data_IF_224989009502
#
_entry.id   IF_224989009502
#
_cell.length_a   1.000
_cell.length_b   1.000
_cell.length_c   1.000
_cell.angle_alpha   90.00
_cell.angle_beta   90.00
_cell.angle_gamma   90.00
#
_symmetry.space_group_name_H-M   'P 1'
#
loop_
_entity.id
_entity.type
_entity.pdbx_description
1 polymer ?
#
# COMPACT_ATOMS: atom_id res chain seq x y z
N UNK A 1 8.46 -3.05 -19.39
CA UNK A 1 6.96 -3.42 -19.58
C UNK A 1 6.48 -2.44 -18.87
N UNK A 2 5.04 -2.23 -19.58
CA UNK A 2 4.72 -0.67 -19.24
C UNK A 2 3.34 -0.86 -17.66
N UNK A 3 3.81 -1.07 -16.84
CA UNK A 3 3.05 -1.37 -15.72
C UNK A 3 2.59 -0.22 -15.51
N UNK A 4 1.28 0.48 -14.88
CA UNK A 4 0.73 1.52 -15.20
C UNK A 4 0.97 1.88 -13.64
N UNK A 5 0.06 1.90 -12.95
CA UNK A 5 0.21 2.71 -11.41
C UNK A 5 -0.59 0.81 -10.40
N UNK A 6 0.23 0.25 -9.69
CA UNK A 6 0.08 -0.78 -8.76
C UNK A 6 0.09 -0.76 -7.48
N UNK A 7 -0.05 -1.19 -6.39
CA UNK A 7 0.45 -1.39 -5.10
C UNK A 7 0.84 -2.49 -4.89
N UNK A 8 2.11 -2.32 -3.51
CA UNK A 8 2.63 -3.97 -3.16
C UNK A 8 2.79 -3.19 -1.71
N UNK A 9 2.55 -4.26 -1.49
CA UNK A 9 2.98 -4.52 0.61
C UNK A 9 4.40 -5.36 0.96
N UNK A 10 5.38 -4.51 1.54
CA UNK A 10 6.30 -5.72 1.69
C UNK A 10 6.53 -5.55 3.44
N UNK A 11 7.29 -6.30 3.41
CA UNK A 11 7.90 -6.39 4.97
C UNK A 11 9.31 -6.68 4.98
N UNK A 12 10.05 -5.47 5.49
CA UNK A 12 11.51 -5.50 5.53
C UNK A 12 12.01 -6.07 6.76
N UNK A 13 12.62 -7.06 7.43
CA UNK A 13 12.84 -7.40 9.15
C UNK A 13 14.03 -8.28 9.00
N UNK A 14 14.78 -8.35 9.89
CA UNK A 14 15.66 -9.08 10.30
C UNK A 14 14.98 -10.41 10.78
N UNK A 15 16.16 -11.73 11.36
CA UNK A 15 15.67 -12.52 11.34
C UNK A 15 15.85 -12.90 13.04
N UNK A 16 15.93 -11.88 13.69
CA UNK A 16 15.69 -11.63 14.94
C UNK A 16 14.30 -11.14 15.72
N UNK A 17 14.60 -12.31 16.70
CA UNK A 17 13.43 -12.41 17.60
C UNK A 17 13.00 -11.23 18.59
N UNK A 18 11.97 -10.25 18.36
CA UNK A 18 11.33 -9.53 19.04
C UNK A 18 12.46 -7.98 18.49
N UNK A 19 13.49 -8.10 17.48
CA UNK A 19 13.56 -6.89 16.19
C UNK A 19 12.22 -6.38 15.44
N UNK A 20 12.77 -4.96 15.37
CA UNK A 20 12.46 -4.17 14.37
C UNK A 20 11.30 -4.53 13.09
N UNK A 21 10.23 -4.44 13.01
CA UNK A 21 9.43 -5.01 11.57
C UNK A 21 9.06 -3.83 10.33
N UNK A 22 9.49 -3.38 9.31
CA UNK A 22 9.02 -2.66 8.64
C UNK A 22 8.05 -3.14 7.70
N UNK A 23 6.88 -2.67 8.01
CA UNK A 23 5.76 -2.92 7.02
C UNK A 23 6.06 -1.54 5.47
N UNK A 24 5.85 -1.59 4.46
CA UNK A 24 5.86 -0.98 3.29
C UNK A 24 4.49 -0.88 2.66
N UNK A 25 3.85 -0.18 2.94
CA UNK A 25 2.50 0.23 1.68
C UNK A 25 2.54 0.80 0.47
N UNK A 26 3.03 0.69 -0.97
CA UNK A 26 3.77 1.50 -1.51
C UNK A 26 2.76 1.39 -2.94
N UNK A 27 2.62 2.87 -3.41
CA UNK A 27 1.97 2.47 -4.56
C UNK A 27 3.01 2.95 -5.37
N UNK A 28 3.43 2.42 -6.93
CA UNK A 28 4.24 2.63 -7.74
C UNK A 28 4.01 2.89 -8.86
N UNK A 29 4.29 4.09 -9.22
CA UNK A 29 4.27 5.23 -10.46
C UNK A 29 5.24 4.41 -11.45
N UNK A 30 4.78 3.29 -12.65
CA UNK A 30 6.48 3.22 -12.93
C UNK A 30 6.32 3.99 -14.55
N UNK A 31 5.35 4.86 -15.14
CA UNK A 31 5.25 6.10 -16.50
C UNK A 31 6.73 6.94 -15.26
N UNK A 32 5.87 7.43 -14.42
CA UNK A 32 6.84 8.71 -13.64
C UNK A 32 8.21 8.14 -12.92
N UNK A 33 8.53 6.70 -12.75
CA UNK A 33 9.23 5.94 -11.92
C UNK A 33 9.69 6.50 -10.08
N UNK A 34 8.13 7.02 -9.63
CA UNK A 34 7.87 7.60 -8.62
C UNK A 34 7.30 6.43 -7.48
N UNK A 35 7.98 6.38 -6.43
CA UNK A 35 6.90 5.32 -5.50
C UNK A 35 6.43 6.27 -3.94
N UNK A 36 5.29 6.42 -3.98
CA UNK A 36 4.79 6.87 -2.10
C UNK A 36 3.90 5.90 -1.74
N UNK A 37 3.39 6.34 -0.62
CA UNK A 37 3.06 4.93 0.14
C UNK A 37 3.08 5.22 1.83
N UNK A 38 2.91 4.41 3.19
CA UNK A 38 3.34 4.21 4.41
C UNK A 38 4.03 3.66 4.62
N UNK A 39 5.21 4.02 5.56
CA UNK A 39 6.45 3.10 6.47
C UNK A 39 5.15 3.16 7.75
N UNK A 40 5.53 1.77 8.50
CA UNK A 40 5.23 1.06 9.35
C UNK A 40 6.31 0.67 10.39
N UNK A 41 6.74 1.27 10.81
CA UNK A 41 7.77 0.31 12.27
C UNK A 41 6.98 -0.35 13.51
N UNK A 42 7.04 -1.81 13.82
CA UNK A 42 6.83 -2.34 14.87
C UNK A 42 7.52 -3.35 15.62
N UNK A 43 7.72 -2.83 16.94
CA UNK A 43 8.76 -3.94 17.54
C UNK A 43 7.52 -4.27 19.17
N UNK A 44 8.24 -5.75 19.23
CA UNK A 44 7.15 -6.35 20.08
C UNK A 44 7.69 -6.68 21.34
N UNK A 45 8.86 -6.42 21.56
CA UNK A 45 9.46 -6.31 22.79
C UNK A 45 9.23 -5.62 23.80
N UNK A 46 9.26 -5.60 25.07
CA UNK A 46 9.10 -4.37 26.10
C UNK A 46 10.31 -3.27 26.07
N UNK A 47 10.20 -2.10 25.81
CA UNK A 47 8.94 -1.03 25.88
C UNK A 47 8.09 -1.62 24.07
N UNK A 48 7.33 -1.97 23.85
CA UNK A 48 6.62 -2.13 22.71
C UNK A 48 7.09 -0.52 21.97
N UNK A 49 7.23 -0.33 20.45
CA UNK A 49 7.22 0.65 19.59
C UNK A 49 6.77 0.36 18.61
N UNK A 50 5.99 1.68 18.35
CA UNK A 50 5.14 1.90 16.59
C UNK A 50 5.86 2.94 16.65
N UNK A 51 6.41 3.63 15.20
CA UNK A 51 6.82 4.46 13.92
C UNK A 51 5.30 4.39 12.78
N UNK A 52 5.57 5.44 12.86
CA UNK A 52 4.05 5.50 11.40
C UNK A 52 4.83 6.88 10.43
N UNK A 53 5.20 6.45 9.32
CA UNK A 53 5.43 7.73 8.26
C UNK A 53 4.32 7.40 7.05
N UNK A 54 4.46 8.91 6.41
CA UNK A 54 4.33 8.90 4.96
C UNK A 54 5.84 8.89 4.18
N UNK A 55 5.66 7.75 2.97
CA UNK A 55 6.79 8.04 2.52
C UNK A 55 6.64 8.24 0.72
N UNK A 56 7.76 8.85 0.18
CA UNK A 56 8.16 8.97 -1.33
C UNK A 56 9.23 8.88 -1.49
N UNK A 57 9.45 8.64 -2.91
CA UNK A 57 10.35 8.89 -3.73
C UNK A 57 10.90 8.09 -4.72
N UNK A 58 11.89 7.37 -5.58
CA UNK A 58 12.14 7.15 -7.11
C UNK A 58 12.49 5.66 -6.64
N UNK A 59 12.58 5.33 -8.44
CA UNK A 59 13.28 3.70 -7.94
C UNK A 59 13.92 3.86 -9.62
N UNK A 60 14.59 3.50 -9.15
CA UNK A 60 15.57 2.70 -10.94
C UNK A 60 16.22 1.42 -10.87
N UNK A 61 15.66 1.32 -12.29
CA UNK A 61 15.96 -0.13 -12.63
C UNK A 61 17.86 -0.36 -13.40
N UNK A 62 18.55 -1.31 -13.07
CA UNK A 62 19.82 -1.45 -13.33
C UNK A 62 20.00 -2.92 -13.44
N UNK A 63 20.33 -3.17 -14.90
CA UNK A 63 21.10 -4.42 -15.56
C UNK A 63 22.54 -4.17 -15.90
N UNK A 64 23.49 -5.08 -15.22
CA UNK A 64 24.62 -4.92 -15.23
C UNK A 64 25.40 -5.62 -16.75
N UNK A 65 24.51 -6.31 -17.39
CA UNK A 65 24.92 -6.84 -18.66
C UNK A 65 23.41 -7.66 -19.54
N UNK A 66 23.02 -7.51 -20.34
CA UNK A 66 22.20 -8.48 -21.05
C UNK A 66 21.22 -9.60 -20.68
N UNK A 67 22.60 -10.38 -20.07
CA UNK A 67 22.61 -11.57 -19.53
C UNK A 67 22.73 -11.67 -17.99
N UNK A 68 22.56 -10.08 -17.23
CA UNK A 68 22.71 -10.38 -15.97
C UNK A 68 20.80 -10.23 -15.19
N UNK A 69 20.56 -10.89 -14.26
CA UNK A 69 19.30 -10.38 -13.48
C UNK A 69 19.52 -8.65 -13.20
N UNK A 70 18.26 -8.25 -13.27
CA UNK A 70 17.63 -6.89 -13.37
C UNK A 70 17.68 -6.52 -12.10
N UNK A 71 18.04 -5.24 -11.09
CA UNK A 71 17.92 -5.34 -9.79
C UNK A 71 17.08 -3.97 -10.03
N UNK A 72 16.15 -3.31 -8.86
CA UNK A 72 15.42 -2.27 -8.94
C UNK A 72 16.40 -1.68 -7.62
N UNK A 73 16.99 -0.31 -7.24
CA UNK A 73 17.27 0.55 -6.69
C UNK A 73 15.89 1.21 -6.08
N UNK A 74 15.30 0.57 -4.67
CA UNK A 74 14.51 2.03 -4.90
C UNK A 74 14.81 3.30 -3.28
N UNK A 75 14.62 4.24 -3.34
CA UNK A 75 15.15 5.12 -2.46
C UNK A 75 13.74 5.69 -2.22
N UNK A 76 13.60 5.93 -0.60
CA UNK A 76 12.20 6.65 0.31
C UNK A 76 12.70 7.48 1.34
N UNK A 77 12.26 8.87 1.17
CA UNK A 77 12.17 9.19 2.62
C UNK A 77 11.19 9.81 2.62
N UNK A 78 10.80 10.18 4.29
CA UNK A 78 9.11 10.06 5.06
C UNK A 78 9.58 10.64 5.99
N UNK A 79 8.45 11.18 6.37
CA UNK A 79 7.92 11.68 7.56
C UNK A 79 6.50 11.54 7.68
N UNK A 80 6.31 12.43 9.43
CA UNK A 80 4.78 12.15 9.79
C UNK A 80 2.92 13.12 8.58
N UNK A 81 4.05 14.06 8.03
CA UNK A 81 2.82 14.34 7.33
C UNK A 81 3.01 14.55 5.81
N UNK A 82 3.58 13.76 5.20
CA UNK A 82 3.72 13.86 3.48
C UNK A 82 5.00 14.52 3.26
N UNK A 83 5.32 14.88 1.20
CA UNK A 83 6.07 15.26 0.98
C UNK A 83 5.90 16.65 1.01
N UNK A 84 5.01 17.19 0.64
CA UNK A 84 4.83 18.51 0.73
C UNK A 84 4.92 19.62 1.97
N UNK A 85 5.56 18.18 3.59
CA UNK A 85 5.87 19.26 4.62
C UNK A 85 6.56 19.91 4.38
N UNK A 86 7.12 20.91 5.54
CA UNK A 86 8.64 21.48 6.16
C UNK A 86 9.09 21.07 7.13
N UNK A 87 8.21 19.95 7.87
CA UNK A 87 8.85 19.31 8.89
C UNK A 87 9.88 18.50 7.82
N UNK A 88 11.15 18.15 9.08
CA UNK A 88 12.46 17.48 8.84
C UNK A 88 11.81 15.66 8.56
N UNK A 89 12.31 15.18 7.88
CA UNK A 89 12.76 13.78 7.43
C UNK A 89 12.54 13.12 8.14
N UNK A 90 12.07 11.81 8.73
CA UNK A 90 11.97 11.04 10.19
C UNK A 90 12.42 9.59 9.54
N UNK A 91 12.35 9.70 8.01
CA UNK A 91 12.27 7.86 7.94
C UNK A 91 13.33 8.22 6.42
N UNK A 92 14.25 7.06 6.21
CA UNK A 92 14.62 6.62 5.12
C UNK A 92 15.11 5.55 4.80
N UNK A 93 14.82 4.79 3.38
CA UNK A 93 15.37 3.47 2.97
C UNK A 93 16.04 3.66 1.84
N UNK A 94 16.94 2.77 2.02
CA UNK A 94 17.63 2.19 0.34
C UNK A 94 17.44 0.81 0.09
N UNK A 95 16.96 0.17 -0.79
CA UNK A 95 16.46 -0.80 -1.09
C UNK A 95 16.90 -1.78 -2.36
N UNK A 96 17.39 -2.45 -2.48
CA UNK A 96 17.81 -3.58 -3.91
C UNK A 96 16.53 -4.31 -3.91
N UNK A 97 15.82 -4.24 -4.77
CA UNK A 97 14.93 -5.39 -4.42
C UNK A 97 14.64 -6.36 -5.80
N UNK A 98 14.20 -7.54 -6.49
CA UNK A 98 13.87 -8.25 -7.44
C UNK A 98 13.22 -7.56 -8.62
N UNK A 99 12.54 -7.38 -9.89
CA UNK A 99 12.26 -6.71 -10.79
C UNK A 99 10.97 -7.75 -10.54
N UNK A 100 10.69 -8.34 -9.96
CA UNK A 100 9.32 -8.61 -9.69
C UNK A 100 8.77 -7.97 -8.23
N UNK A 101 9.20 -6.74 -7.51
CA UNK A 101 9.31 -5.99 -6.40
C UNK A 101 8.55 -7.05 -4.96
N UNK A 102 8.85 -8.37 -5.06
CA UNK A 102 8.64 -9.28 -3.96
C UNK A 102 9.57 -9.53 -3.10
N UNK A 103 11.10 -9.70 -3.61
CA UNK A 103 12.27 -10.05 -2.55
C UNK A 103 13.26 -9.05 -2.91
N UNK A 104 14.06 -9.19 -1.74
CA UNK A 104 15.56 -8.24 -2.07
C UNK A 104 15.87 -7.98 -0.23
N UNK A 105 16.81 -6.92 -0.83
CA UNK A 105 17.55 -6.44 0.65
C UNK A 105 16.86 -4.83 0.72
N UNK A 106 17.12 -4.55 1.52
CA UNK A 106 17.05 -2.76 2.39
C UNK A 106 17.57 -2.81 3.74
N UNK A 107 17.90 -1.20 3.57
CA UNK A 107 18.63 -0.43 4.89
C UNK A 107 17.55 0.70 5.06
N UNK A 108 17.11 0.71 5.96
CA UNK A 108 16.17 1.89 6.53
C UNK A 108 16.93 2.60 7.76
N UNK A 109 16.27 4.01 8.39
CA UNK A 109 16.42 4.58 9.58
C UNK A 109 15.15 4.75 9.53
N UNK A 110 14.98 5.21 11.13
CA UNK A 110 13.69 6.18 11.09
C UNK A 110 13.94 7.00 12.81
N UNK A 111 13.62 8.08 13.05
CA UNK A 111 13.66 8.70 13.93
C UNK A 111 12.49 8.70 15.14
N UNK A 112 12.87 7.84 16.50
CA UNK A 112 12.00 7.58 17.11
C UNK A 112 12.77 8.24 18.64
N UNK A 113 11.94 8.83 19.50
CA UNK A 113 12.23 9.73 20.88
C UNK A 113 13.84 10.44 20.57
N UNK A 114 13.75 11.31 19.43
CA UNK A 114 14.57 12.14 19.27
C UNK A 114 16.10 11.39 18.45
N UNK A 115 16.01 10.01 18.35
CA UNK A 115 17.14 9.16 17.58
C UNK A 115 16.90 8.66 16.36
N UNK A 116 18.26 8.41 15.88
CA UNK A 116 18.03 7.29 15.06
C UNK A 116 18.11 6.19 15.20
N UNK A 117 17.49 5.23 14.72
CA UNK A 117 17.23 4.02 14.79
C UNK A 117 17.81 3.53 13.31
N UNK A 118 19.26 2.61 13.26
CA UNK A 118 19.16 1.81 11.90
C UNK A 118 18.97 0.79 11.65
N UNK A 119 18.55 0.00 10.97
CA UNK A 119 18.86 -1.63 10.63
C UNK A 119 18.93 -1.47 9.43
N UNK A 120 20.21 -2.27 9.04
CA UNK A 120 21.10 -2.48 7.85
C UNK A 120 21.09 -3.94 7.54
N UNK A 121 20.85 -4.01 5.92
CA UNK A 121 20.88 -5.06 5.00
C UNK A 121 19.41 -6.08 5.32
N UNK A 122 18.34 -5.99 6.18
CA UNK A 122 17.13 -6.66 6.26
C UNK A 122 16.90 -6.86 4.67
N UNK A 123 16.22 -8.50 5.20
CA UNK A 123 15.68 -9.15 4.26
C UNK A 123 14.36 -8.60 4.03
N UNK A 124 13.99 -8.11 2.16
CA UNK A 124 12.06 -8.22 1.78
C UNK A 124 11.57 -9.16 1.82
N UNK A 125 10.87 -9.25 1.77
CA UNK A 125 9.78 -10.18 1.17
C UNK A 125 8.21 -9.89 1.29
N UNK A 126 7.32 -10.07 0.21
CA UNK A 126 6.32 -9.54 -0.21
C UNK A 126 5.67 -10.10 0.94
N UNK A 127 4.81 -9.15 1.75
CA UNK A 127 3.54 -9.35 2.83
C UNK A 127 2.56 -10.26 2.55
N UNK A 128 2.02 -11.27 3.12
CA UNK A 128 0.80 -12.17 2.68
C UNK A 128 0.02 -10.91 2.19
N UNK A 129 -1.22 -10.87 1.21
CA UNK A 129 -2.51 -10.07 1.08
C UNK A 129 -3.26 -10.55 2.24
N UNK A 130 -3.51 -9.63 3.39
CA UNK A 130 -4.03 -10.42 4.35
C UNK A 130 -5.67 -10.19 3.78
N UNK A 131 -6.31 -11.73 3.58
CA UNK A 131 -6.81 -11.76 3.26
C UNK A 131 -8.46 -11.60 4.89
N UNK A 132 -7.65 -10.94 5.90
CA UNK A 132 -7.88 -10.39 7.13
C UNK A 132 -8.58 -9.35 7.13
N UNK A 133 -9.47 -8.73 6.11
CA UNK A 133 -10.48 -7.80 5.70
C UNK A 133 -11.87 -8.41 6.27
N UNK A 134 -11.68 -9.89 6.46
CA UNK A 134 -13.31 -10.59 6.45
C UNK A 134 -13.30 -11.28 7.88
N UNK A 135 -12.59 -11.35 9.05
CA UNK A 135 -12.12 -11.98 10.17
C UNK A 135 -12.55 -11.19 11.31
N UNK A 136 -12.86 -10.09 11.49
CA UNK A 136 -13.44 -9.52 12.60
C UNK A 136 -14.62 -8.88 12.46
N UNK A 137 -15.56 -9.55 12.43
CA UNK A 137 -17.20 -9.27 12.68
C UNK A 137 -17.28 -8.73 14.22
N UNK A 138 -16.63 -7.65 14.77
CA UNK A 138 -17.06 -7.08 16.10
C UNK A 138 -16.96 -5.14 16.11
N UNK A 139 -17.88 -4.96 16.34
CA UNK A 139 -18.38 -3.45 16.60
C UNK A 139 -17.52 -2.98 17.21
N UNK A 140 -16.20 -2.15 16.81
CA UNK A 140 -15.81 -1.09 17.33
C UNK A 140 -15.40 -0.08 16.39
N UNK A 141 -17.04 1.11 16.76
CA UNK A 141 -16.55 2.90 16.73
C UNK A 141 -15.60 3.56 15.22
N UNK A 142 -16.56 3.70 14.83
CA UNK A 142 -16.76 4.76 13.91
C UNK A 142 -15.32 5.93 13.79
N UNK A 143 -14.48 5.46 13.04
CA UNK A 143 -13.32 5.89 12.33
C UNK A 143 -13.80 5.46 10.86
N UNK A 144 -14.31 6.32 10.03
CA UNK A 144 -14.39 6.16 8.51
C UNK A 144 -12.70 6.37 7.92
N UNK A 145 -11.85 5.58 8.33
CA UNK A 145 -10.50 5.50 7.15
C UNK A 145 -11.07 5.41 5.84
N UNK A 146 -11.10 6.11 4.86
CA UNK A 146 -11.02 6.39 3.20
C UNK A 146 -9.87 5.33 3.06
N UNK A 147 -9.94 4.07 3.22
CA UNK A 147 -9.17 3.35 2.42
C UNK A 147 -9.61 3.43 1.07
N UNK A 148 -8.81 3.62 -0.18
CA UNK A 148 -9.75 3.37 -1.23
C UNK A 148 -9.18 1.92 -1.71
N UNK A 149 -10.58 1.49 -1.40
CA UNK A 149 -10.95 0.07 -1.64
C UNK A 149 -10.94 -0.13 -3.36
N UNK A 150 -9.81 -0.87 -4.22
CA UNK A 150 -9.89 -1.00 -5.63
C UNK A 150 -11.25 -1.47 -5.35
N UNK A 151 -12.14 -1.19 -6.76
CA UNK A 151 -13.42 -1.69 -7.03
C UNK A 151 -13.29 -3.28 -7.53
N UNK A 152 -12.26 -3.09 -8.05
CA UNK A 152 -12.23 -4.39 -9.39
C UNK A 152 -10.89 -4.87 -9.65
N UNK A 153 -9.65 -4.11 -9.59
CA UNK A 153 -8.53 -4.16 -10.32
C UNK A 153 -7.94 -5.24 -9.91
N UNK A 154 -7.72 -5.55 -8.43
CA UNK A 154 -7.37 -6.69 -7.73
C UNK A 154 -8.01 -8.10 -8.13
N UNK A 155 -9.40 -8.08 -7.62
CA UNK A 155 -9.85 -9.11 -8.01
C UNK A 155 -9.67 -9.95 -9.33
N UNK A 156 -9.82 -8.87 -10.52
CA UNK A 156 -9.93 -9.23 -12.04
C UNK A 156 -8.31 -9.62 -11.72
N UNK A 157 -7.26 -9.07 -11.62
CA UNK A 157 -6.15 -9.92 -11.71
C UNK A 157 -5.78 -10.91 -11.18
N UNK A 158 -6.44 -11.13 -9.87
CA UNK A 158 -6.16 -12.90 -9.01
C UNK A 158 -6.74 -13.84 -9.92
N UNK A 159 -8.19 -13.46 -10.61
CA UNK A 159 -9.04 -14.32 -10.82
C UNK A 159 -8.27 -14.64 -12.44
N UNK A 160 -8.25 -13.65 -12.79
CA UNK A 160 -7.12 -14.29 -14.70
C UNK A 160 -5.73 -14.84 -13.93
N UNK A 161 -4.80 -14.73 -13.24
CA UNK A 161 -3.97 -14.93 -12.84
C UNK A 161 -4.12 -16.66 -11.77
N UNK A 162 -5.55 -17.33 -11.50
CA UNK A 162 -5.37 -18.47 -10.89
C UNK A 162 -6.41 -19.43 -11.94
N UNK A 163 -6.50 -18.84 -12.88
CA UNK A 163 -7.32 -20.03 -14.04
C UNK A 163 -8.80 -20.63 -13.02
N UNK A 164 -9.47 -19.75 -12.16
CA UNK A 164 -10.34 -20.81 -11.44
C UNK A 164 -11.40 -20.07 -11.80
N UNK A 165 -12.47 -20.89 -12.70
CA UNK A 165 -13.93 -20.20 -13.49
C UNK A 165 -14.97 -20.43 -12.34
N UNK A 166 -14.49 -20.75 -11.18
CA UNK A 166 -15.64 -20.40 -9.61
C UNK A 166 -15.82 -18.88 -9.67
N UNK A 167 -14.33 -18.42 -9.43
CA UNK A 167 -13.98 -17.16 -9.11
C UNK A 167 -14.53 -16.50 -9.93
N UNK A 168 -14.59 -16.90 -11.64
CA UNK A 168 -14.67 -15.21 -12.29
C UNK A 168 -16.21 -15.31 -12.56
N UNK A 169 -16.84 -16.35 -12.35
CA UNK A 169 -18.40 -16.52 -12.40
C UNK A 169 -18.65 -15.52 -11.34
N UNK A 170 -18.24 -15.92 -9.56
CA UNK A 170 -18.57 -15.36 -8.42
C UNK A 170 -18.50 -13.66 -8.87
N UNK A 171 -17.57 -13.33 -9.67
CA UNK A 171 -17.16 -12.07 -10.08
C UNK A 171 -18.02 -11.11 -10.69
N UNK A 172 -18.54 -11.67 -11.36
CA UNK A 172 -19.08 -11.54 -12.71
C UNK A 172 -20.51 -11.05 -12.03
N UNK A 173 -20.90 -11.94 -11.17
CA UNK A 173 -22.40 -12.06 -10.66
C UNK A 173 -22.35 -10.92 -9.43
N UNK A 174 -21.13 -10.66 -8.99
CA UNK A 174 -20.91 -9.52 -8.37
C UNK A 174 -21.04 -8.05 -8.76
N UNK A 175 -20.22 -7.73 -10.18
CA UNK A 175 -20.38 -6.59 -11.00
C UNK A 175 -21.93 -6.36 -11.04
N UNK A 176 -22.50 -7.85 -12.30
CA UNK A 176 -23.63 -7.58 -12.57
C UNK A 176 -24.64 -6.95 -11.10
N UNK A 177 -25.09 -7.30 -10.22
CA UNK A 177 -25.50 -6.74 -8.91
C UNK A 177 -25.08 -5.56 -8.44
N UNK A 178 -23.92 -5.21 -8.72
CA UNK A 178 -23.66 -3.51 -8.46
C UNK A 178 -24.51 -2.38 -9.77
N UNK A 179 -24.54 -3.31 -10.64
CA UNK A 179 -24.99 -2.72 -12.29
C UNK A 179 -26.62 -2.41 -12.13
N UNK A 180 -27.42 -3.57 -11.25
CA UNK A 180 -28.25 -3.65 -10.75
C UNK A 180 -28.90 -2.65 -9.88
N UNK A 181 -27.97 -2.22 -8.93
CA UNK A 181 -28.11 -1.41 -8.05
C UNK A 181 -27.77 0.20 -8.44
N UNK A 182 -27.29 0.61 -9.75
CA UNK A 182 -27.13 1.77 -10.30
C UNK A 182 -28.11 2.87 -10.37
N UNK A 183 -29.14 2.22 -10.55
CA UNK A 183 -30.34 2.64 -11.15
C UNK A 183 -30.66 3.34 -10.05
N UNK A 184 -31.15 2.51 -8.70
CA UNK A 184 -31.51 2.87 -7.37
C UNK A 184 -30.24 3.77 -7.12
N UNK A 185 -28.82 4.15 -7.16
CA UNK A 185 -28.19 4.95 -6.73
C UNK A 185 -28.17 6.28 -7.87
N UNK A 186 -29.00 6.31 -8.89
CA UNK A 186 -28.63 7.50 -9.39
C UNK A 186 -30.44 8.26 -9.40
N UNK A 187 -31.48 7.58 -8.92
CA UNK A 187 -32.31 7.65 -8.26
C UNK A 187 -32.34 8.49 -6.91
N UNK A 188 -31.78 8.46 -6.14
CA UNK A 188 -31.08 8.62 -4.80
C UNK A 188 -30.20 9.84 -5.15
N UNK A 189 -29.39 9.75 -6.15
CA UNK A 189 -28.60 11.09 -6.23
C UNK A 189 -29.64 12.41 -6.80
N UNK A 190 -30.26 11.98 -7.56
CA UNK A 190 -31.12 12.91 -7.76
C UNK A 190 -32.21 13.73 -7.05
N UNK A 191 -32.87 12.63 -6.04
CA UNK A 191 -33.40 13.09 -5.25
C UNK A 191 -32.63 13.58 -4.11
N UNK A 192 -31.44 13.95 -3.87
CA UNK A 192 -30.74 14.40 -2.83
C UNK A 192 -30.13 15.67 -3.59
N UNK A 193 -29.93 15.97 -4.88
CA UNK A 193 -29.72 16.98 -5.40
C UNK A 193 -31.03 17.94 -5.89
N UNK A 194 -32.43 17.35 -5.54
CA UNK A 194 -33.64 18.19 -5.78
C UNK A 194 -33.47 19.17 -4.04
N UNK A 195 -33.20 18.43 -3.05
CA UNK A 195 -33.35 18.74 -1.69
C UNK A 195 -32.27 19.61 -1.73
N UNK A 196 -31.03 19.42 -1.92
CA UNK A 196 -29.90 20.65 -1.96
C UNK A 196 -30.49 21.93 -2.77
N UNK A 197 -31.30 21.70 -3.26
CA UNK A 197 -31.67 22.88 -4.27
C UNK A 197 -32.89 23.29 -3.92
N UNK A 198 -34.06 22.93 -2.97
CA UNK A 198 -34.76 23.70 -1.89
C UNK A 198 -34.24 23.98 -0.75
N UNK A 199 -32.87 23.34 -0.27
CA UNK A 199 -32.41 24.19 1.05
C UNK A 199 -31.53 25.13 0.37
N UNK A 200 -30.74 25.63 -0.53
CA UNK A 200 -30.12 26.93 -0.98
C UNK A 200 -31.26 27.91 -1.65
N UNK A 201 -32.03 27.52 -2.15
CA UNK A 201 -33.16 29.32 -1.77
C UNK A 201 -34.48 29.28 -0.69
N UNK A 202 -33.36 28.83 0.35
CA UNK A 202 -33.92 29.26 1.40
C UNK A 202 -33.34 30.29 2.52
#
# INVERSE_FOLDING_TARGET
>A
MTIGLFHTRLIVANPVIGGPVLTLDLLVNTPQKKVSGVARVTQSTSPPMHFLADVWGDYSQVKLDPSSEGHIILSLTGNPSGPTSQIAETFHLQGILGLDWASGFASYRYQYQGHWHVVQHAAVSQAPVDQAANADLAPKDDQRHLYPQPLYAVALQQAQSSGDLTRLKALVAQGEQQLANSDNLSQAVQQLQAEISRLERR
#
